data_IF_408664008486
#
_entry.id   IF_408664008486
#
_cell.length_a   1.000
_cell.length_b   1.000
_cell.length_c   1.000
_cell.angle_alpha   90.00
_cell.angle_beta   90.00
_cell.angle_gamma   90.00
#
_symmetry.space_group_name_H-M   'P 1'
#
loop_
_entity.id
_entity.type
_entity.pdbx_description
1 polymer ?
#
# COMPACT_ATOMS: atom_id res chain seq x y z
N UNK A 1 4.07 -17.37 -0.89
CA UNK A 1 3.96 -16.29 -1.80
C UNK A 1 4.98 -16.65 -3.07
N UNK A 2 3.98 -16.52 -4.42
CA UNK A 2 4.66 -17.08 -5.49
C UNK A 2 5.89 -15.97 -5.77
N UNK A 3 6.73 -16.50 -6.52
CA UNK A 3 7.87 -16.25 -6.76
C UNK A 3 7.51 -15.04 -7.87
N UNK A 4 8.58 -14.03 -7.82
CA UNK A 4 8.23 -12.85 -9.24
C UNK A 4 7.84 -13.18 -10.38
N UNK A 5 9.23 -14.02 -10.35
CA UNK A 5 8.64 -15.13 -12.12
C UNK A 5 7.51 -15.76 -12.00
N UNK A 6 6.92 -16.37 -11.07
CA UNK A 6 5.46 -17.25 -10.96
C UNK A 6 4.92 -16.41 -11.57
N UNK A 7 4.54 -15.16 -10.56
CA UNK A 7 3.77 -14.48 -10.79
C UNK A 7 3.24 -13.92 -12.71
N UNK A 8 4.54 -13.32 -12.98
CA UNK A 8 4.87 -13.04 -14.59
C UNK A 8 4.11 -14.41 -15.53
N UNK A 9 4.68 -15.66 -14.98
CA UNK A 9 3.67 -16.83 -15.79
C UNK A 9 2.36 -17.09 -15.36
N UNK A 10 1.81 -16.59 -14.01
CA UNK A 10 0.75 -16.58 -14.02
C UNK A 10 -0.36 -15.49 -15.00
N UNK A 11 0.00 -14.60 -15.05
CA UNK A 11 -0.19 -13.07 -15.84
C UNK A 11 -0.31 -13.92 -17.40
N UNK A 12 0.35 -14.43 -17.92
CA UNK A 12 0.41 -14.85 -19.13
C UNK A 12 -0.16 -16.16 -19.15
N UNK A 13 -0.74 -16.73 -18.74
CA UNK A 13 -1.95 -18.07 -18.70
C UNK A 13 -2.46 -17.74 -18.45
N UNK A 14 -3.54 -16.72 -18.03
CA UNK A 14 -4.58 -16.17 -17.20
C UNK A 14 -5.25 -15.30 -18.72
N UNK A 15 -4.30 -14.86 -19.43
CA UNK A 15 -4.85 -13.94 -20.73
C UNK A 15 -3.82 -14.44 -22.22
N UNK A 16 -4.48 -15.13 -23.09
CA UNK A 16 -3.54 -15.05 -24.30
C UNK A 16 -3.17 -14.43 -24.92
N UNK A 17 -3.54 -12.86 -24.78
CA UNK A 17 -3.10 -11.59 -25.52
C UNK A 17 -2.12 -11.03 -24.87
N UNK A 18 -1.26 -11.29 -23.95
CA UNK A 18 -0.35 -10.60 -23.32
C UNK A 18 0.67 -11.50 -23.90
N UNK A 19 1.67 -10.17 -24.25
CA UNK A 19 2.89 -10.60 -25.34
C UNK A 19 4.01 -10.70 -24.08
N UNK A 20 3.57 -9.55 -23.45
CA UNK A 20 5.21 -9.26 -22.69
C UNK A 20 4.36 -8.54 -20.89
N UNK A 21 4.98 -8.47 -19.75
CA UNK A 21 4.51 -8.30 -18.94
C UNK A 21 5.67 -8.03 -17.80
N UNK A 22 5.79 -6.97 -16.84
CA UNK A 22 6.79 -6.48 -15.91
C UNK A 22 6.14 -6.69 -14.64
N UNK A 23 6.87 -6.82 -13.59
CA UNK A 23 6.59 -6.48 -12.05
C UNK A 23 7.79 -5.49 -11.92
N UNK A 24 7.54 -4.18 -11.45
CA UNK A 24 8.52 -3.49 -10.56
C UNK A 24 8.39 -2.64 -9.05
N UNK A 25 9.33 -2.73 -8.61
CA UNK A 25 8.91 -2.18 -7.15
C UNK A 25 8.27 -0.66 -7.57
N UNK A 26 7.21 -0.40 -6.44
CA UNK A 26 6.99 1.05 -6.25
C UNK A 26 7.16 1.59 -4.96
N UNK A 27 7.91 3.18 -4.90
CA UNK A 27 7.77 3.99 -5.71
C UNK A 27 9.02 3.54 -6.84
N UNK A 28 9.93 2.99 -6.17
CA UNK A 28 11.42 3.10 -6.88
C UNK A 28 11.41 2.58 -8.50
N UNK A 29 10.77 1.80 -8.91
CA UNK A 29 10.64 1.57 -10.33
C UNK A 29 11.47 -0.04 -10.78
N UNK A 30 12.04 -0.27 -9.53
CA UNK A 30 13.02 -1.34 -10.29
C UNK A 30 12.41 -2.78 -10.33
N UNK A 31 13.09 -3.11 -11.70
CA UNK A 31 12.39 -4.58 -11.96
C UNK A 31 12.47 -5.38 -10.97
N UNK A 32 11.69 -6.53 -10.96
CA UNK A 32 11.30 -7.75 -9.87
C UNK A 32 11.19 -8.38 -10.71
N UNK A 33 10.53 -8.69 -11.83
CA UNK A 33 10.30 -10.11 -13.10
C UNK A 33 10.07 -9.11 -14.18
N UNK A 34 10.40 -10.13 -15.25
CA UNK A 34 9.41 -9.66 -16.57
C UNK A 34 9.39 -11.27 -17.00
N UNK A 35 8.82 -10.84 -18.32
CA UNK A 35 7.81 -12.34 -19.19
C UNK A 35 7.43 -11.62 -20.60
N UNK A 36 7.93 -12.31 -21.73
CA UNK A 36 7.72 -12.59 -22.81
C UNK A 36 8.78 -11.83 -23.86
N UNK A 37 8.12 -11.64 -25.41
CA UNK A 37 9.03 -11.64 -26.34
C UNK A 37 9.66 -10.17 -26.48
N UNK A 38 8.77 -9.32 -25.45
CA UNK A 38 9.51 -8.07 -25.15
C UNK A 38 10.50 -7.58 -24.25
N UNK A 39 11.05 -6.41 -24.30
CA UNK A 39 11.69 -5.97 -22.88
C UNK A 39 11.65 -4.82 -22.45
N UNK A 40 10.93 -3.77 -21.59
CA UNK A 40 10.77 -2.93 -20.94
C UNK A 40 12.07 -2.12 -20.38
N UNK A 41 12.62 -1.39 -20.78
CA UNK A 41 13.98 -0.67 -20.20
C UNK A 41 13.26 0.29 -19.00
N UNK A 42 14.66 0.38 -18.17
CA UNK A 42 14.69 0.22 -16.45
C UNK A 42 14.39 2.44 -16.66
N UNK A 43 14.57 3.02 -17.47
CA UNK A 43 14.35 4.29 -17.98
C UNK A 43 12.78 4.49 -18.30
N UNK A 44 12.48 3.96 -19.06
CA UNK A 44 10.78 3.49 -19.63
C UNK A 44 10.17 3.00 -18.14
N UNK A 45 10.30 2.27 -17.09
CA UNK A 45 9.60 1.85 -15.87
C UNK A 45 9.54 2.62 -14.78
N UNK A 46 10.66 3.44 -14.58
CA UNK A 46 11.12 4.59 -13.64
C UNK A 46 9.71 5.39 -14.10
N UNK A 47 10.21 5.96 -15.85
CA UNK A 47 8.91 7.20 -15.93
C UNK A 47 7.45 6.99 -16.07
N UNK A 48 7.26 5.45 -16.47
CA UNK A 48 5.59 5.06 -15.74
C UNK A 48 5.37 4.86 -14.69
N UNK A 49 6.38 4.48 -13.57
CA UNK A 49 6.31 4.09 -12.02
C UNK A 49 5.67 5.03 -11.53
N UNK A 50 6.27 6.46 -12.15
CA UNK A 50 6.06 7.57 -10.61
C UNK A 50 4.75 8.37 -11.66
N UNK A 51 4.24 7.79 -12.77
CA UNK A 51 3.30 8.42 -13.63
C UNK A 51 2.10 8.07 -12.08
N UNK A 52 2.13 6.76 -11.34
CA UNK A 52 1.07 6.85 -10.48
C UNK A 52 0.89 7.71 -9.22
N UNK A 53 2.17 8.70 -9.11
CA UNK A 53 2.07 9.74 -7.88
C UNK A 53 1.58 11.08 -8.77
N UNK A 54 2.07 11.30 -9.96
CA UNK A 54 1.63 12.13 -10.11
C UNK A 54 0.33 12.51 -11.29
N UNK A 55 -0.57 12.60 -10.21
CA UNK A 55 -2.24 12.30 -10.70
C UNK A 55 -2.00 12.76 -11.91
N UNK A 56 -2.81 11.00 -12.85
CA UNK A 56 -2.43 10.80 -14.33
C UNK A 56 -3.61 12.15 -15.25
N UNK A 57 -4.12 12.79 -14.46
CA UNK A 57 -5.15 13.49 -14.92
C UNK A 57 -3.94 14.69 -16.06
N UNK A 58 -3.28 15.09 -15.40
CA UNK A 58 -2.11 15.79 -16.72
C UNK A 58 -1.82 15.27 -17.57
N UNK A 59 -1.92 13.93 -17.98
CA UNK A 59 -1.38 12.93 -18.95
C UNK A 59 -2.36 12.27 -19.91
N UNK A 60 -3.48 12.61 -19.59
CA UNK A 60 -4.67 11.95 -20.87
C UNK A 60 -4.33 13.08 -21.97
N UNK A 61 -3.75 12.42 -22.91
CA UNK A 61 -3.03 12.86 -24.31
C UNK A 61 -1.55 12.77 -24.34
N UNK A 62 -0.79 12.61 -23.58
CA UNK A 62 0.59 12.11 -23.86
C UNK A 62 0.72 10.59 -23.34
N UNK A 63 1.58 9.87 -23.99
CA UNK A 63 1.43 8.41 -23.98
C UNK A 63 2.97 8.12 -23.40
N UNK A 64 2.67 6.72 -22.94
CA UNK A 64 4.23 6.30 -22.44
C UNK A 64 4.87 5.29 -23.81
N UNK A 65 5.91 5.04 -23.82
CA UNK A 65 7.00 4.06 -24.24
C UNK A 65 6.77 2.83 -23.08
N UNK A 66 6.82 2.22 -23.88
CA UNK A 66 7.26 0.74 -23.54
C UNK A 66 8.10 -0.67 -24.70
N UNK A 67 8.38 -0.90 -24.43
CA UNK A 67 9.46 -1.64 -25.21
C UNK A 67 9.81 -0.68 -26.70
N UNK A 68 10.38 -0.04 -26.69
CA UNK A 68 10.30 1.37 -27.44
C UNK A 68 8.93 1.66 -28.40
N UNK A 69 7.52 1.12 -27.64
CA UNK A 69 6.58 1.41 -28.81
C UNK A 69 5.53 2.34 -27.68
N UNK A 70 5.24 3.45 -28.60
CA UNK A 70 4.40 4.47 -28.17
C UNK A 70 2.82 4.23 -27.81
N UNK A 71 2.71 4.19 -27.18
CA UNK A 71 1.01 3.72 -26.13
C UNK A 71 0.57 5.41 -25.79
N UNK A 72 -0.63 5.38 -26.42
CA UNK A 72 -1.80 6.62 -26.25
C UNK A 72 -2.31 6.18 -25.01
N UNK A 73 -2.26 7.49 -24.01
CA UNK A 73 -3.02 6.88 -22.83
C UNK A 73 -4.80 6.96 -23.11
N UNK A 74 -5.49 5.91 -22.54
CA UNK A 74 -6.58 6.11 -22.92
C UNK A 74 -7.89 6.10 -21.57
N UNK A 75 -7.24 5.76 -20.56
CA UNK A 75 -8.07 5.61 -18.91
C UNK A 75 -6.62 5.94 -18.29
N UNK A 76 -7.23 6.57 -17.14
CA UNK A 76 -6.46 6.05 -15.88
C UNK A 76 -7.31 6.61 -14.43
N UNK A 77 -7.41 5.42 -13.45
CA UNK A 77 -7.71 5.19 -12.68
C UNK A 77 -6.87 5.45 -11.91
N UNK A 78 -7.21 5.53 -9.79
CA UNK A 78 -6.75 5.68 -8.62
C UNK A 78 -5.16 4.65 -8.65
N UNK A 79 -5.56 3.39 -9.25
CA UNK A 79 -4.70 2.67 -9.03
C UNK A 79 -4.25 2.07 -10.46
N UNK A 80 -4.84 2.32 -11.43
CA UNK A 80 -4.73 1.70 -12.35
C UNK A 80 -4.17 2.86 -14.08
N UNK A 81 -3.89 2.18 -14.64
CA UNK A 81 -3.53 3.22 -15.81
C UNK A 81 -3.39 2.41 -17.41
N UNK A 82 -4.66 2.42 -18.51
CA UNK A 82 -4.33 1.92 -19.46
C UNK A 82 -3.93 2.60 -20.67
N UNK A 83 -3.50 2.04 -21.51
CA UNK A 83 -2.95 2.89 -22.68
C UNK A 83 -3.24 1.87 -24.42
N UNK A 84 -3.07 2.76 -25.27
CA UNK A 84 -3.23 1.97 -26.66
C UNK A 84 -2.38 2.20 -27.52
N UNK A 85 -2.24 1.25 -28.89
CA UNK A 85 -1.25 1.35 -29.87
C UNK A 85 -2.50 1.04 -31.04
N UNK A 86 -2.19 0.59 -32.64
CA UNK A 86 -2.61 0.81 -33.87
C UNK A 86 -2.51 -1.18 -33.36
N UNK A 87 -1.90 -1.53 -32.67
CA UNK A 87 -2.00 -2.96 -32.59
C UNK A 87 -2.48 -3.61 -31.51
N UNK A 88 -2.81 -2.99 -30.47
CA UNK A 88 -2.86 -3.79 -28.91
C UNK A 88 -2.80 -2.22 -28.01
N UNK A 89 -2.53 -2.96 -26.88
CA UNK A 89 -2.12 -1.95 -25.65
C UNK A 89 -1.93 -2.25 -24.47
N UNK A 90 -1.82 -1.71 -23.26
CA UNK A 90 -0.97 -2.13 -22.21
C UNK A 90 -1.99 -2.24 -21.09
N UNK A 91 -1.97 -2.59 -19.86
CA UNK A 91 -2.72 -2.47 -19.12
C UNK A 91 -1.61 -2.71 -17.73
N UNK A 92 -1.85 -2.00 -16.80
CA UNK A 92 -1.42 -1.96 -15.52
C UNK A 92 -2.03 -1.39 -14.51
N UNK A 93 -1.51 -1.85 -12.97
CA UNK A 93 -1.94 -1.56 -11.98
C UNK A 93 -0.98 -1.60 -10.44
N UNK A 94 -1.26 -0.83 -10.08
CA UNK A 94 -0.18 -0.49 -8.88
C UNK A 94 -0.65 -0.85 -7.55
N UNK A 95 -0.29 -1.92 -6.70
CA UNK A 95 -0.24 -2.26 -5.50
C UNK A 95 0.47 -1.46 -4.69
N UNK A 96 0.27 -1.85 -3.31
CA UNK A 96 0.93 -0.92 -2.06
C UNK A 96 2.51 -0.94 -2.45
N UNK A 97 3.15 -1.75 -2.91
CA UNK A 97 5.05 -2.47 -3.16
C UNK A 97 5.16 -2.17 -4.77
N UNK A 98 4.28 -2.66 -5.37
CA UNK A 98 4.69 -2.89 -6.96
C UNK A 98 3.92 -2.54 -7.70
N UNK A 99 4.13 -2.19 -9.01
CA UNK A 99 3.23 -1.87 -10.18
C UNK A 99 3.39 -3.17 -11.20
N UNK A 100 1.70 -3.52 -11.85
CA UNK A 100 1.75 -5.06 -12.48
C UNK A 100 1.96 -4.11 -13.78
N UNK A 101 2.66 -4.63 -14.85
CA UNK A 101 2.30 -4.10 -16.10
C UNK A 101 2.08 -5.25 -17.14
N UNK A 102 1.13 -5.09 -18.09
CA UNK A 102 0.90 -6.44 -19.26
C UNK A 102 0.48 -5.66 -20.48
N UNK A 103 1.26 -5.58 -21.34
CA UNK A 103 1.53 -5.19 -22.96
C UNK A 103 0.58 -6.34 -23.30
N UNK A 104 -0.12 -6.29 -24.55
CA UNK A 104 -1.05 -7.13 -25.63
C UNK A 104 -1.32 -6.85 -26.75
N UNK A 105 -1.27 -7.39 -27.33
CA UNK A 105 -2.00 -7.82 -28.93
C UNK A 105 -3.38 -8.28 -28.88
N UNK A 106 -4.33 -7.25 -29.70
CA UNK A 106 -5.47 -7.21 -30.07
C UNK A 106 -6.81 -6.23 -29.76
N UNK A 107 -7.73 -6.31 -30.22
CA UNK A 107 -8.51 -5.11 -30.05
C UNK A 107 -9.40 -4.94 -28.24
N UNK A 108 -10.79 -4.25 -28.09
CA UNK A 108 -10.92 -4.16 -26.92
C UNK A 108 -11.58 -4.97 -26.23
N UNK A 109 -11.97 -6.78 -26.13
CA UNK A 109 -11.98 -7.24 -25.86
C UNK A 109 -10.82 -7.95 -25.09
N UNK A 110 -9.68 -8.18 -25.63
CA UNK A 110 -8.02 -8.07 -25.11
C UNK A 110 -8.10 -7.96 -24.22
N UNK A 111 -8.09 -6.15 -24.05
CA UNK A 111 -8.50 -5.63 -23.03
C UNK A 111 -9.14 -5.84 -21.84
N UNK A 112 -9.77 -6.21 -21.63
CA UNK A 112 -11.05 -6.63 -20.51
C UNK A 112 -10.00 -7.69 -20.08
N UNK A 113 -9.82 -8.69 -20.51
CA UNK A 113 -9.23 -10.31 -20.06
C UNK A 113 -7.80 -9.88 -19.76
N UNK A 114 -6.78 -9.22 -20.50
CA UNK A 114 -5.99 -8.35 -19.78
C UNK A 114 -5.95 -7.82 -18.36
N UNK A 115 -7.00 -7.11 -18.21
CA UNK A 115 -7.39 -6.28 -16.85
C UNK A 115 -7.88 -7.70 -16.16
N UNK A 116 -8.41 -8.17 -16.31
CA UNK A 116 -8.95 -8.82 -15.48
C UNK A 116 -7.82 -9.93 -14.75
N UNK A 117 -6.68 -10.22 -15.64
CA UNK A 117 -5.78 -11.26 -15.14
C UNK A 117 -4.76 -10.13 -14.54
N UNK A 118 -4.63 -9.17 -14.58
CA UNK A 118 -4.09 -7.80 -13.63
C UNK A 118 -4.41 -7.81 -12.65
N UNK A 119 -5.75 -7.46 -12.55
CA UNK A 119 -6.53 -7.39 -11.54
C UNK A 119 -6.08 -8.34 -10.40
N UNK A 120 -7.16 -9.63 -10.59
CA UNK A 120 -6.37 -11.11 -10.07
C UNK A 120 -5.37 -11.13 -9.88
N UNK A 121 -3.79 -10.62 -10.38
CA UNK A 121 -2.56 -10.73 -9.36
C UNK A 121 -2.70 -9.53 -8.34
N UNK A 122 -2.82 -8.28 -8.56
CA UNK A 122 -3.00 -7.24 -7.63
C UNK A 122 -3.24 -8.24 -6.35
N UNK A 123 -4.70 -8.55 -6.56
CA UNK A 123 -5.60 -8.89 -5.27
C UNK A 123 -4.62 -9.99 -4.91
N UNK A 124 -4.42 -10.79 -5.28
CA UNK A 124 -3.18 -11.60 -4.62
C UNK A 124 -2.21 -11.56 -3.71
N UNK A 125 -1.14 -10.36 -4.79
CA UNK A 125 -0.37 -9.73 -4.14
C UNK A 125 -0.32 -8.65 -2.82
N UNK A 126 -1.51 -8.25 -2.72
CA UNK A 126 -2.25 -7.40 -1.76
C UNK A 126 -2.89 -8.47 -0.55
N UNK A 127 -3.24 -9.66 -0.84
CA UNK A 127 -3.45 -10.46 0.14
C UNK A 127 -2.55 -11.50 0.34
N UNK A 128 -1.22 -11.52 -0.09
CA UNK A 128 -0.45 -11.82 0.48
C UNK A 128 0.47 -11.97 1.34
N UNK A 129 0.67 -10.12 1.08
CA UNK A 129 0.95 -8.69 2.05
C UNK A 129 0.39 -8.69 3.11
N UNK A 130 -1.00 -8.73 2.68
CA UNK A 130 -1.55 -8.50 4.36
C UNK A 130 -1.32 -9.85 5.24
N UNK A 131 -1.36 -10.89 4.75
CA UNK A 131 -0.86 -12.25 5.60
C UNK A 131 0.25 -12.21 6.02
N UNK A 132 1.41 -11.41 5.25
CA UNK A 132 3.19 -11.32 5.77
C UNK A 132 2.81 -10.28 6.95
N UNK A 133 1.96 -9.80 6.46
CA UNK A 133 2.58 -8.51 7.81
C UNK A 133 1.88 -8.37 8.72
N UNK A 134 0.16 -9.86 9.14
CA UNK A 134 0.16 -10.13 9.65
C UNK A 134 0.77 -11.12 10.78
N UNK A 135 1.57 -11.93 10.09
CA UNK A 135 2.46 -12.90 10.85
C UNK A 135 3.43 -12.13 11.35
N UNK A 136 4.21 -10.92 11.08
CA UNK A 136 5.01 -10.46 11.23
C UNK A 136 4.51 -9.90 12.38
N UNK A 137 3.41 -8.96 12.47
CA UNK A 137 2.62 -8.13 13.36
C UNK A 137 2.51 -9.13 14.61
N UNK A 138 2.60 -10.47 14.67
CA UNK A 138 1.94 -11.89 15.66
C UNK A 138 3.07 -11.70 16.30
N UNK A 139 4.21 -12.30 15.64
CA UNK A 139 5.81 -11.99 16.04
C UNK A 139 6.27 -11.22 16.44
N UNK A 140 6.47 -10.24 16.45
CA UNK A 140 6.60 -8.45 17.18
C UNK A 140 5.95 -8.56 17.97
N UNK A 141 4.18 -8.14 17.92
CA UNK A 141 3.55 -7.98 19.55
C UNK A 141 3.92 -9.06 20.45
N UNK A 142 4.47 -10.34 20.20
CA UNK A 142 4.05 -11.52 21.63
C UNK A 142 5.32 -10.59 22.61
N UNK A 143 6.33 -9.98 21.52
CA UNK A 143 7.78 -9.56 22.52
C UNK A 143 7.40 -8.35 23.69
N UNK A 144 5.82 -8.04 23.23
CA UNK A 144 5.88 -6.34 23.60
C UNK A 144 4.04 -6.25 24.24
N UNK A 145 3.55 -7.74 24.09
CA UNK A 145 2.35 -7.98 25.11
C UNK A 145 2.29 -7.33 26.37
N UNK A 146 3.36 -7.30 27.60
CA UNK A 146 3.26 -6.79 28.41
C UNK A 146 2.72 -5.18 28.83
N UNK A 147 3.24 -4.16 27.80
CA UNK A 147 3.60 -3.07 27.42
C UNK A 147 1.83 -2.38 26.38
N UNK A 148 1.53 -3.11 25.70
CA UNK A 148 0.64 -2.65 24.85
C UNK A 148 -0.81 -3.06 25.50
N UNK A 149 -1.76 -2.90 25.43
CA UNK A 149 -2.82 -3.28 25.99
C UNK A 149 -3.84 -3.64 24.46
N UNK A 150 -3.58 -2.99 23.60
CA UNK A 150 -4.55 -2.96 22.34
C UNK A 150 -3.46 -2.50 21.36
N UNK A 151 -4.09 -3.65 20.26
CA UNK A 151 -3.05 -2.08 18.80
C UNK A 151 -3.88 -3.16 17.57
N UNK A 152 -3.82 -2.40 16.50
CA UNK A 152 -4.57 -2.91 15.24
C UNK A 152 -3.63 -2.12 14.12
N UNK A 153 -3.46 -2.95 13.17
CA UNK A 153 -3.19 -2.50 11.65
C UNK A 153 -4.30 -2.15 10.61
N UNK A 154 -4.38 -0.80 10.39
CA UNK A 154 -5.37 -0.25 9.27
C UNK A 154 -4.89 0.03 8.19
N UNK A 155 -5.86 -0.30 6.99
CA UNK A 155 -5.51 0.51 6.20
C UNK A 155 -5.50 1.66 5.89
N UNK A 156 -4.65 2.48 5.34
CA UNK A 156 -4.38 3.89 4.40
C UNK A 156 -4.70 4.00 3.18
N UNK A 157 -5.40 4.77 3.04
CA UNK A 157 -6.07 5.50 3.47
C UNK A 157 -7.84 5.58 3.30
N UNK A 158 -8.09 4.28 3.46
CA UNK A 158 -9.78 3.52 3.55
C UNK A 158 -10.14 3.54 5.09
N UNK A 159 -9.03 2.65 6.04
CA UNK A 159 -9.55 2.95 7.63
C UNK A 159 -9.91 1.95 7.95
N UNK A 160 -9.55 0.68 6.59
CA UNK A 160 -10.74 -0.54 7.44
C UNK A 160 -9.41 -1.37 8.05
N UNK A 161 -10.13 -2.17 9.54
CA UNK A 161 -9.24 -2.79 10.57
C UNK A 161 -8.66 -4.09 9.40
N UNK A 162 -7.56 -4.22 9.03
CA UNK A 162 -6.37 -5.23 8.72
C UNK A 162 -6.46 -6.37 9.33
N UNK A 163 -5.78 -6.28 10.79
CA UNK A 163 -5.48 -7.00 12.27
C UNK A 163 -5.72 -6.40 13.63
N UNK A 164 -5.93 -6.73 14.21
CA UNK A 164 -6.09 -6.44 15.55
C UNK A 164 -5.38 -7.14 16.93
N UNK A 165 -4.99 -6.87 18.12
CA UNK A 165 -4.42 -7.73 19.00
C UNK A 165 -5.09 -6.87 20.26
N UNK A 166 -5.05 -7.85 21.47
CA UNK A 166 -4.70 -7.14 22.96
C UNK A 166 -6.27 -7.44 23.51
N UNK A 167 -6.37 -6.50 24.62
CA UNK A 167 -7.68 -6.25 25.39
C UNK A 167 -8.50 -5.21 24.97
N UNK A 168 -9.79 -5.24 24.64
CA UNK A 168 -10.32 -3.87 23.65
C UNK A 168 -10.94 -4.12 22.41
N UNK A 169 -11.71 -3.33 21.69
CA UNK A 169 -12.33 -3.19 20.51
C UNK A 169 -11.68 -1.44 19.86
N UNK A 170 -11.52 -1.94 18.39
CA UNK A 170 -11.57 -0.47 17.54
C UNK A 170 -12.67 -0.44 17.21
N UNK A 171 -13.48 1.12 16.94
CA UNK A 171 -14.87 0.18 15.66
C UNK A 171 -14.38 0.87 14.70
N UNK A 172 -14.86 0.83 13.76
CA UNK A 172 -14.78 1.11 12.09
C UNK A 172 -15.07 2.36 12.24
N UNK A 173 -15.64 3.16 12.73
CA UNK A 173 -16.28 4.63 12.98
C UNK A 173 -15.16 5.75 13.34
N UNK A 174 -14.00 4.91 14.29
CA UNK A 174 -13.11 5.63 14.89
C UNK A 174 -12.00 5.75 14.30
N UNK A 175 -11.62 4.26 13.61
CA UNK A 175 -10.58 4.04 12.70
C UNK A 175 -10.30 4.70 11.56
N UNK A 176 -11.31 4.66 10.84
CA UNK A 176 -11.53 5.86 9.31
C UNK A 176 -11.80 6.92 9.79
N UNK A 177 -12.32 7.53 10.89
CA UNK A 177 -11.81 9.20 11.39
C UNK A 177 -10.85 9.53 11.90
N UNK A 178 -9.47 8.90 12.48
CA UNK A 178 -8.56 8.52 12.80
C UNK A 178 -7.90 8.51 11.79
N UNK A 179 -7.67 7.33 10.75
CA UNK A 179 -6.54 7.75 9.36
C UNK A 179 -6.83 8.64 8.40
N UNK A 180 -7.89 9.40 8.41
CA UNK A 180 -7.93 10.31 7.66
C UNK A 180 -7.05 11.27 8.31
N UNK A 181 -7.20 11.58 9.26
CA UNK A 181 -6.60 13.06 9.66
C UNK A 181 -4.65 13.14 9.09
N UNK A 182 -4.52 12.01 8.59
CA UNK A 182 -3.08 11.97 8.45
C UNK A 182 -2.74 12.27 6.54
N UNK A 183 -3.98 12.92 5.86
CA UNK A 183 -4.44 14.32 5.06
C UNK A 183 -4.50 15.41 5.59
N UNK A 184 -4.32 15.54 6.64
CA UNK A 184 -4.38 17.44 7.24
C UNK A 184 -2.55 17.35 7.51
N UNK A 185 -2.68 18.78 7.86
CA UNK A 185 -0.65 19.09 7.98
C UNK A 185 -0.86 18.76 9.33
N UNK A 186 0.28 18.47 10.39
CA UNK A 186 0.49 18.59 11.64
C UNK A 186 -0.46 19.30 12.70
N UNK A 187 -0.10 20.36 12.27
CA UNK A 187 -0.73 21.67 13.08
C UNK A 187 -2.45 21.93 13.38
N UNK A 188 -2.80 20.98 12.24
CA UNK A 188 -4.49 20.61 12.49
C UNK A 188 -4.66 19.16 13.09
N UNK A 189 -3.75 18.96 13.82
CA UNK A 189 -3.82 17.49 14.58
C UNK A 189 -3.63 17.84 15.98
N UNK A 190 -2.97 18.51 16.01
CA UNK A 190 -2.81 19.10 17.53
C UNK A 190 -3.47 19.46 18.45
N UNK A 191 -4.11 18.95 19.67
CA UNK A 191 -5.40 19.31 20.32
C UNK A 191 -6.60 18.44 19.92
N UNK A 192 -6.72 17.44 18.73
CA UNK A 192 -7.67 17.04 18.80
C UNK A 192 -7.54 15.78 19.64
N UNK A 193 -8.47 14.99 19.54
CA UNK A 193 -9.23 14.12 21.01
C UNK A 193 -9.51 12.84 19.95
N UNK A 194 -9.13 11.73 19.68
CA UNK A 194 -9.74 10.52 19.03
C UNK A 194 -10.33 9.37 20.29
N UNK A 195 -11.45 8.78 20.06
CA UNK A 195 -11.57 7.64 20.72
C UNK A 195 -10.99 6.18 20.42
N UNK A 196 -10.57 5.40 20.83
CA UNK A 196 -10.28 4.33 20.59
C UNK A 196 -10.29 3.21 22.63
N UNK A 197 -11.74 1.77 22.48
CA UNK A 197 -12.22 1.20 22.91
C UNK A 197 -12.75 1.94 24.11
N UNK A 198 -13.92 2.86 23.38
CA UNK A 198 -14.39 3.86 24.24
C UNK A 198 -13.57 5.17 25.51
N UNK A 199 -12.59 5.16 25.43
CA UNK A 199 -11.18 5.96 25.72
C UNK A 199 -11.13 7.08 24.78
N UNK A 200 -11.22 8.09 25.55
CA UNK A 200 -10.60 9.65 24.48
C UNK A 200 -9.34 9.58 24.92
N UNK A 201 -8.72 10.14 24.10
CA UNK A 201 -7.28 10.28 24.02
C UNK A 201 -6.73 11.73 23.33
N UNK A 202 -6.00 12.63 24.20
CA UNK A 202 -5.51 14.28 23.31
C UNK A 202 -4.34 13.79 22.72
N UNK A 203 -4.18 14.29 21.42
CA UNK A 203 -3.49 14.55 20.38
C UNK A 203 -2.26 14.97 21.49
N UNK A 204 -1.40 14.65 21.75
CA UNK A 204 0.27 15.63 22.06
C UNK A 204 1.26 15.97 21.29
N UNK A 205 1.44 15.30 20.28
CA UNK A 205 2.67 15.60 19.55
C UNK A 205 1.61 14.70 18.04
N UNK A 206 2.28 14.99 16.92
CA UNK A 206 2.16 14.90 15.75
C UNK A 206 3.41 15.24 14.84
N UNK A 207 4.01 13.98 13.68
CA UNK A 207 4.70 14.24 13.10
C UNK A 207 4.29 13.63 11.92
N UNK A 208 5.50 13.87 11.10
CA UNK A 208 4.80 13.17 9.51
C UNK A 208 4.50 11.95 9.24
N UNK A 209 4.61 11.18 9.88
CA UNK A 209 4.40 9.33 9.86
C UNK A 209 3.84 9.19 11.41
N UNK A 210 4.00 10.08 12.21
CA UNK A 210 3.41 9.35 13.99
C UNK A 210 2.02 10.40 14.19
N UNK A 211 1.84 10.11 14.84
CA UNK A 211 0.72 10.57 16.23
C UNK A 211 1.01 10.17 17.53
N UNK A 212 1.39 11.07 18.74
CA UNK A 212 1.17 10.44 19.76
C UNK A 212 -0.10 10.78 21.02
N UNK A 213 -1.03 10.12 21.13
CA UNK A 213 -2.33 10.65 22.23
C UNK A 213 -1.79 9.98 23.77
N UNK A 214 -2.34 11.22 24.91
CA UNK A 214 -2.27 10.76 25.96
C UNK A 214 -3.22 10.44 26.67
N UNK A 215 -4.02 9.60 27.46
CA UNK A 215 -4.90 9.52 28.98
C UNK A 215 -4.33 9.51 30.05
N UNK A 216 -4.79 10.15 30.98
CA UNK A 216 -4.87 9.75 32.28
C UNK A 216 -2.78 9.00 32.60
N UNK A 217 -2.81 7.73 33.14
CA UNK A 217 -1.86 7.10 32.94
C UNK A 217 -1.65 5.80 31.52
N UNK A 218 -1.75 6.32 30.91
CA UNK A 218 -1.86 5.38 29.10
C UNK A 218 -1.63 6.55 28.26
N UNK A 219 -1.83 5.81 26.96
CA UNK A 219 -2.02 6.70 25.63
C UNK A 219 -1.65 5.55 24.91
N UNK A 220 -1.87 6.47 23.27
CA UNK A 220 -1.35 5.59 22.45
C UNK A 220 -0.24 6.12 21.48
N UNK A 221 0.19 5.25 20.70
CA UNK A 221 1.19 5.43 19.91
C UNK A 221 0.66 4.96 18.42
N UNK A 222 1.02 5.82 17.19
CA UNK A 222 0.13 5.36 15.92
C UNK A 222 1.29 6.08 14.91
N UNK A 223 1.61 5.49 13.90
CA UNK A 223 2.88 5.08 12.69
C UNK A 223 2.04 5.05 11.36
N UNK A 224 1.95 5.75 10.45
CA UNK A 224 2.29 5.86 9.08
C UNK A 224 2.87 5.09 8.35
N UNK A 225 2.79 4.22 7.79
CA UNK A 225 3.47 3.56 6.61
C UNK A 225 2.66 3.86 4.91
N UNK A 226 3.21 3.44 4.19
CA UNK A 226 3.36 3.65 2.71
C UNK A 226 1.45 3.68 3.04
N UNK A 227 0.88 2.62 3.46
CA UNK A 227 -0.42 1.74 3.18
C UNK A 227 -1.30 1.46 4.12
N UNK A 228 -0.48 2.06 5.21
CA UNK A 228 -1.07 1.21 6.41
C UNK A 228 -1.25 2.13 7.38
N UNK A 229 -1.64 2.12 8.69
CA UNK A 229 -1.39 3.01 9.74
C UNK A 229 -1.54 1.97 11.30
N UNK A 230 -0.27 2.12 11.40
CA UNK A 230 -0.39 1.04 12.99
C UNK A 230 -0.75 1.72 14.21
N UNK A 231 -1.38 1.38 15.00
CA UNK A 231 -1.86 2.13 16.10
C UNK A 231 -1.53 0.93 17.45
N UNK A 232 -1.03 1.45 18.48
CA UNK A 232 -0.44 0.90 19.64
C UNK A 232 -1.25 1.89 20.84
N UNK A 233 -2.11 1.08 21.63
CA UNK A 233 -2.85 1.77 22.99
C UNK A 233 -1.91 1.04 24.10
N UNK A 234 -1.56 1.77 24.93
CA UNK A 234 -0.67 1.15 26.24
C UNK A 234 -1.45 1.95 27.32
N UNK A 235 -0.88 0.92 28.52
CA UNK A 235 -1.85 1.55 30.03
C UNK A 235 -0.21 1.35 30.66
N UNK A 236 -0.54 2.80 31.81
CA UNK A 236 1.43 2.58 32.36
C UNK A 236 1.94 3.92 32.21
N UNK A 237 2.17 4.15 33.24
CA UNK A 237 2.74 5.92 33.09
C UNK A 237 3.73 6.06 32.01
N UNK A 238 4.14 7.74 31.58
CA UNK A 238 4.25 8.20 29.89
C UNK A 238 6.16 7.75 30.50
N UNK A 239 6.47 7.26 31.62
CA UNK A 239 7.96 7.11 31.67
C UNK A 239 8.17 5.60 30.90
N UNK A 240 7.60 4.90 30.38
CA UNK A 240 7.79 3.29 29.43
C UNK A 240 7.05 3.90 27.98
N UNK A 241 7.01 5.11 27.66
CA UNK A 241 6.71 5.12 26.05
C UNK A 241 8.11 5.11 25.08
N UNK A 242 9.18 4.87 25.67
CA UNK A 242 10.05 4.57 24.73
C UNK A 242 10.14 3.37 23.91
N UNK A 243 9.40 2.17 24.73
CA UNK A 243 9.34 0.74 24.51
C UNK A 243 8.52 0.64 23.39
N UNK A 244 7.06 1.07 23.75
CA UNK A 244 5.89 0.84 22.84
C UNK A 244 6.34 1.86 22.03
N UNK A 245 6.56 3.30 22.13
CA UNK A 245 7.12 3.74 20.59
C UNK A 245 7.93 3.04 19.80
N UNK A 246 9.29 2.50 20.09
CA UNK A 246 10.78 1.89 19.13
C UNK A 246 10.03 0.93 19.24
N UNK A 247 9.51 -0.03 19.69
CA UNK A 247 8.65 -1.08 19.41
C UNK A 247 7.53 -0.98 17.56
N UNK A 248 6.87 0.51 17.65
CA UNK A 248 5.91 0.39 16.54
C UNK A 248 6.17 0.77 15.60
N UNK A 249 7.24 2.26 15.43
CA UNK A 249 8.39 2.49 14.72
C UNK A 249 9.45 1.07 13.90
N UNK A 250 9.76 0.56 14.97
CA UNK A 250 10.40 -0.34 14.28
C UNK A 250 9.50 -1.26 13.23
N UNK A 251 8.70 -1.62 13.86
CA UNK A 251 7.44 -2.99 13.28
C UNK A 251 7.13 -2.04 11.83
N UNK A 252 7.27 -0.56 12.06
CA UNK A 252 6.74 0.33 10.36
C UNK A 252 7.73 0.34 9.67
N UNK A 253 9.04 0.47 10.26
CA UNK A 253 9.96 0.21 9.33
C UNK A 253 10.37 -0.74 8.36
N UNK A 254 9.73 -1.84 8.76
CA UNK A 254 10.10 -3.29 8.49
C UNK A 254 9.17 -3.61 7.90
N UNK A 255 7.40 -3.14 7.93
CA UNK A 255 6.55 -2.88 6.63
C UNK A 255 7.34 -1.89 5.92
N UNK A 256 7.29 -0.92 5.72
CA UNK A 256 7.65 -0.19 4.96
C UNK A 256 9.07 -1.10 4.09
N UNK A 257 10.00 -1.20 4.63
CA UNK A 257 11.18 -2.03 3.90
C UNK A 257 10.34 -3.35 3.18
N UNK A 258 9.31 -3.75 3.33
CA UNK A 258 8.45 -5.12 1.80
C UNK A 258 7.43 -4.39 2.05
N UNK A 259 6.99 -2.91 1.56
CA UNK A 259 6.46 -2.33 0.53
C UNK A 259 4.89 -1.94 1.26
N UNK A 260 4.77 -1.77 2.93
CA UNK A 260 3.82 -1.16 3.41
C UNK A 260 3.35 0.06 3.78
#
# INVERSE_FOLDING_TARGET
>A
MPSWYECTAILMSEAAAIQHCAIATYPEGQLLASKGDGRIHDDELMAFVHAFDNTCKERTGYGFILDDIHYKVIYTGRQCIAGRNNSGGFFATKTHSAVIIAVFEGSCPELGEVRNSVDKLADILIAAATQFAMNTWDDYLNDLMSEIKLCAMVSYPDGVLLASKGIGQFRDSELKAFVNTYDKTCEERTGHAFTFDDNQYEVIYTGKHCIVGRRDNGGFFATKTQTAVIIAVFEGSCSELGGVRNAVDNLAENLMGIGY
#
